data_IF_820847396296
#
_entry.id   IF_820847396296
#
_cell.length_a   1.000
_cell.length_b   1.000
_cell.length_c   1.000
_cell.angle_alpha   90.00
_cell.angle_beta   90.00
_cell.angle_gamma   90.00
#
_symmetry.space_group_name_H-M   'P 1'
#
loop_
_entity.id
_entity.type
_entity.pdbx_description
1 polymer ?
#
# COMPACT_ATOMS: atom_id res chain seq x y z
N UNK A 1 -62.26 8.71 -42.99
CA UNK A 1 -61.89 9.63 -43.66
C UNK A 1 -60.51 9.96 -42.72
N UNK A 2 -59.46 10.19 -43.98
CA UNK A 2 -58.01 10.27 -43.10
C UNK A 2 -57.68 9.59 -42.34
N UNK A 3 -56.71 8.91 -42.34
CA UNK A 3 -55.50 7.49 -41.31
C UNK A 3 -53.86 9.03 -41.73
N UNK A 4 -53.65 9.36 -40.31
CA UNK A 4 -52.85 9.48 -40.37
C UNK A 4 -51.49 8.87 -39.97
N UNK A 5 -50.99 8.09 -40.28
CA UNK A 5 -49.29 7.37 -39.83
C UNK A 5 -48.60 8.46 -39.18
N UNK A 6 -47.90 8.33 -38.07
CA UNK A 6 -47.03 8.83 -37.50
C UNK A 6 -45.76 8.03 -37.56
N UNK A 7 -44.80 8.34 -38.54
CA UNK A 7 -43.73 8.07 -38.98
C UNK A 7 -42.49 8.28 -37.79
N UNK A 8 -42.43 7.41 -36.43
CA UNK A 8 -41.43 7.92 -35.32
C UNK A 8 -39.92 7.42 -36.06
N UNK A 9 -38.94 7.84 -36.39
CA UNK A 9 -37.66 7.51 -36.38
C UNK A 9 -36.94 6.98 -35.45
N UNK A 10 -36.66 5.87 -35.12
CA UNK A 10 -35.82 5.17 -34.13
C UNK A 10 -34.33 6.34 -34.33
N UNK A 11 -33.76 6.96 -33.47
CA UNK A 11 -32.41 7.28 -33.23
C UNK A 11 -31.82 6.50 -33.07
N UNK A 12 -30.85 5.53 -33.61
CA UNK A 12 -29.85 4.61 -32.56
C UNK A 12 -28.90 5.34 -31.69
N UNK A 13 -28.88 4.85 -30.46
CA UNK A 13 -28.39 5.29 -29.75
C UNK A 13 -26.94 4.55 -29.56
N UNK A 14 -26.15 5.31 -30.37
CA UNK A 14 -24.71 4.66 -30.48
C UNK A 14 -24.00 4.87 -28.84
N UNK A 15 -24.13 3.77 -28.48
CA UNK A 15 -23.59 3.58 -27.02
C UNK A 15 -22.50 3.66 -27.06
N UNK A 16 -21.36 4.73 -27.07
CA UNK A 16 -19.82 5.39 -26.71
C UNK A 16 -19.02 3.83 -25.87
N UNK A 17 -19.17 2.82 -25.85
CA UNK A 17 -18.08 1.96 -25.07
C UNK A 17 -16.93 2.67 -25.84
N UNK A 18 -16.47 3.31 -25.00
CA UNK A 18 -14.53 2.99 -24.84
C UNK A 18 -14.12 2.26 -23.66
N UNK A 19 -13.95 0.91 -24.27
CA UNK A 19 -13.25 0.13 -23.77
C UNK A 19 -11.79 0.32 -23.74
N UNK A 20 -11.41 0.77 -22.79
CA UNK A 20 -9.81 1.12 -22.21
C UNK A 20 -9.26 -0.27 -22.50
N UNK A 21 -8.13 -0.45 -23.11
CA UNK A 21 -7.96 -1.92 -23.46
C UNK A 21 -6.85 -2.11 -21.88
N UNK A 22 -7.34 -3.22 -21.08
CA UNK A 22 -6.60 -3.62 -19.78
C UNK A 22 -4.95 -3.65 -20.34
N UNK A 23 -4.23 -3.15 -19.37
CA UNK A 23 -2.80 -3.17 -19.60
C UNK A 23 -2.35 -4.79 -19.27
N UNK A 24 -1.38 -4.83 -20.22
CA UNK A 24 -0.64 -5.93 -20.23
C UNK A 24 -0.24 -6.48 -19.07
N UNK A 25 -0.02 -7.70 -18.58
CA UNK A 25 0.34 -8.29 -17.06
C UNK A 25 2.18 -7.53 -17.36
N UNK A 26 3.03 -7.17 -18.28
CA UNK A 26 4.01 -7.25 -18.50
C UNK A 26 3.84 -5.15 -17.89
N UNK A 27 3.26 -4.69 -18.46
CA UNK A 27 3.21 -3.33 -18.08
C UNK A 27 2.59 -3.25 -16.70
N UNK A 28 1.51 -3.68 -16.23
CA UNK A 28 1.33 -3.80 -14.58
C UNK A 28 2.36 -4.19 -13.59
N UNK A 29 3.05 -5.38 -14.17
CA UNK A 29 3.78 -5.38 -13.21
C UNK A 29 5.28 -4.66 -13.28
N UNK A 30 5.63 -4.12 -14.39
CA UNK A 30 6.35 -2.73 -14.34
C UNK A 30 5.85 -1.58 -13.74
N UNK A 31 3.99 -1.18 -13.46
CA UNK A 31 4.06 0.13 -12.72
C UNK A 31 3.68 -0.43 -11.32
N UNK A 32 3.96 -2.04 -10.90
CA UNK A 32 3.97 -2.04 -9.49
C UNK A 32 5.31 -1.67 -9.13
N UNK A 33 6.25 -2.24 -10.04
CA UNK A 33 7.92 -2.17 -9.30
C UNK A 33 7.67 -0.68 -8.93
N UNK A 34 7.79 0.04 -9.88
CA UNK A 34 8.22 1.36 -10.58
C UNK A 34 7.48 2.72 -8.84
N UNK A 35 5.91 2.21 -8.61
CA UNK A 35 4.89 2.81 -7.58
C UNK A 35 5.60 2.58 -6.34
N UNK A 36 5.90 0.84 -6.52
CA UNK A 36 6.68 0.77 -4.90
C UNK A 36 7.67 1.23 -4.44
N UNK A 37 8.84 0.70 -5.76
CA UNK A 37 10.12 1.56 -5.67
C UNK A 37 10.35 2.67 -5.46
N UNK A 38 9.22 3.88 -5.46
CA UNK A 38 9.50 4.94 -5.80
C UNK A 38 8.90 5.56 -4.46
N UNK A 39 7.97 4.35 -3.58
CA UNK A 39 7.38 4.82 -2.12
C UNK A 39 8.77 4.28 -1.61
N UNK A 40 9.85 3.15 -1.15
CA UNK A 40 10.81 2.81 -0.65
C UNK A 40 11.78 3.29 -0.70
N UNK A 41 11.63 4.03 -1.68
CA UNK A 41 13.28 5.17 -2.12
C UNK A 41 12.76 6.52 -1.32
N UNK A 42 11.97 6.68 -1.33
CA UNK A 42 11.63 7.88 -0.27
C UNK A 42 11.64 7.91 0.90
N UNK A 43 10.80 6.50 1.56
CA UNK A 43 11.22 5.94 2.90
C UNK A 43 12.70 5.94 3.21
N UNK A 44 13.54 5.61 2.75
CA UNK A 44 14.96 5.10 2.82
C UNK A 44 15.82 6.70 2.61
N UNK A 45 15.60 7.34 1.76
CA UNK A 45 15.94 9.06 2.10
C UNK A 45 15.59 9.48 3.24
N UNK A 46 13.92 8.97 3.84
CA UNK A 46 13.47 9.36 5.01
C UNK A 46 14.29 9.25 6.42
N UNK A 47 15.28 8.19 6.08
CA UNK A 47 15.93 7.50 7.21
C UNK A 47 15.03 5.92 7.94
N UNK A 48 14.42 5.50 6.87
CA UNK A 48 13.53 4.34 7.41
C UNK A 48 14.83 3.10 6.90
N UNK A 49 15.28 2.32 7.80
CA UNK A 49 16.39 1.67 7.70
C UNK A 49 16.20 0.13 8.07
N UNK A 50 14.93 -0.05 7.98
CA UNK A 50 14.64 -1.85 8.66
C UNK A 50 13.28 -1.90 8.86
N UNK A 51 12.71 -3.69 8.06
CA UNK A 51 11.71 -3.57 7.87
C UNK A 51 11.65 -5.19 8.49
N UNK A 52 10.40 -5.28 8.83
CA UNK A 52 9.74 -6.98 9.28
C UNK A 52 8.76 -7.36 8.51
N UNK A 53 9.24 -8.25 8.01
CA UNK A 53 8.37 -8.83 6.67
C UNK A 53 7.42 -10.07 7.20
N UNK A 54 6.39 -10.02 7.43
CA UNK A 54 5.47 -11.13 7.67
C UNK A 54 4.88 -11.71 5.98
N UNK A 55 5.49 -13.00 5.43
CA UNK A 55 4.65 -13.40 4.03
C UNK A 55 3.68 -13.87 4.03
N UNK A 56 3.52 -13.28 3.09
CA UNK A 56 1.83 -13.15 2.01
C UNK A 56 1.90 -13.51 0.87
N UNK A 57 1.10 -13.62 0.00
CA UNK A 57 0.55 -13.51 -1.26
C UNK A 57 -0.06 -12.10 -1.49
N UNK A 58 -0.62 -11.46 -1.00
CA UNK A 58 -1.16 -10.45 -1.18
C UNK A 58 -0.13 -9.32 -0.92
N UNK A 59 0.79 -9.48 -0.14
CA UNK A 59 2.00 -8.39 0.65
C UNK A 59 3.21 -8.38 -0.48
N UNK A 60 3.16 -9.90 -1.50
CA UNK A 60 4.48 -9.90 -2.61
C UNK A 60 4.78 -8.53 -3.24
N UNK A 61 4.38 -7.60 -4.01
CA UNK A 61 4.78 -6.57 -4.40
C UNK A 61 5.20 -5.87 -2.90
N UNK A 62 5.25 -5.52 -2.62
CA UNK A 62 5.63 -4.91 -1.14
C UNK A 62 7.12 -5.54 -0.58
N UNK A 63 6.96 -6.93 -0.16
CA UNK A 63 7.76 -7.50 0.29
C UNK A 63 9.05 -7.88 -0.85
N UNK A 64 8.64 -8.16 -1.75
CA UNK A 64 9.73 -7.93 -2.94
C UNK A 64 10.62 -6.84 -2.94
N UNK A 65 9.83 -5.34 -3.64
CA UNK A 65 10.38 -4.71 -3.24
C UNK A 65 11.38 -3.95 -2.03
N UNK A 66 10.92 -4.29 -1.14
CA UNK A 66 11.55 -4.06 0.18
C UNK A 66 12.65 -4.25 0.24
N UNK A 67 13.03 -6.45 -0.39
CA UNK A 67 13.99 -7.19 -0.27
C UNK A 67 15.13 -6.82 -1.43
N UNK A 68 14.70 -5.95 -2.20
CA UNK A 68 15.45 -5.28 -3.63
C UNK A 68 16.11 -4.31 -2.92
N UNK A 69 15.72 -3.44 -2.21
CA UNK A 69 15.83 -2.40 -1.27
C UNK A 69 17.39 -2.49 -0.75
N UNK A 70 17.74 -1.08 -0.54
CA UNK A 70 18.82 -1.24 1.06
C UNK A 70 18.28 -0.78 2.22
N UNK A 71 16.94 -1.07 2.40
CA UNK A 71 16.57 -1.84 3.91
C UNK A 71 17.53 -3.44 4.43
N UNK A 72 17.51 -3.17 5.55
CA UNK A 72 17.77 -4.31 6.22
C UNK A 72 16.40 -4.88 6.38
N UNK A 73 15.97 -6.46 6.04
CA UNK A 73 14.79 -7.09 6.10
C UNK A 73 14.90 -8.02 6.78
N UNK A 74 14.03 -8.13 7.92
CA UNK A 74 14.19 -9.12 8.56
C UNK A 74 12.48 -10.01 8.01
N UNK A 75 12.44 -11.01 8.70
CA UNK A 75 11.29 -12.24 7.87
C UNK A 75 10.90 -13.08 9.51
N UNK A 76 9.56 -12.41 9.75
CA UNK A 76 8.84 -13.43 10.78
C UNK A 76 7.65 -13.49 10.51
N UNK A 77 7.20 -15.11 10.41
CA UNK A 77 5.78 -15.61 9.84
C UNK A 77 4.62 -15.38 11.05
N UNK A 78 4.49 -15.35 12.37
CA UNK A 78 3.73 -14.57 13.31
C UNK A 78 4.32 -13.11 13.06
N UNK A 79 2.61 -12.61 12.52
CA UNK A 79 2.17 -11.53 12.42
C UNK A 79 2.63 -10.42 13.82
N UNK A 80 1.89 -11.36 14.91
CA UNK A 80 2.13 -10.40 15.78
C UNK A 80 3.76 -10.35 16.69
N UNK A 81 4.28 -11.39 16.43
CA UNK A 81 6.08 -11.18 16.58
C UNK A 81 6.75 -10.80 15.89
N UNK A 82 6.39 -10.42 14.49
CA UNK A 82 6.99 -9.55 13.79
C UNK A 82 7.03 -7.98 14.11
N UNK A 83 5.50 -7.75 14.56
CA UNK A 83 5.45 -6.54 15.19
C UNK A 83 5.48 -5.99 16.09
N UNK A 84 5.91 -6.68 17.24
CA UNK A 84 6.62 -6.76 18.66
C UNK A 84 8.12 -6.47 18.57
N UNK A 85 8.72 -7.83 17.08
CA UNK A 85 9.93 -7.55 17.01
C UNK A 85 10.50 -5.72 16.43
N UNK A 86 9.67 -5.47 15.21
CA UNK A 86 9.64 -4.06 14.67
C UNK A 86 9.88 -3.03 15.91
N UNK A 87 8.96 -2.99 16.60
CA UNK A 87 8.68 -1.78 17.51
C UNK A 87 9.59 -2.06 18.78
N UNK A 88 10.28 -3.65 19.05
CA UNK A 88 11.57 -3.64 20.05
C UNK A 88 12.78 -2.71 19.22
N UNK A 89 12.86 -2.74 17.77
CA UNK A 89 14.06 -2.72 17.14
C UNK A 89 13.71 -1.01 16.59
N UNK A 90 13.04 -0.35 16.65
CA UNK A 90 12.47 0.77 16.23
C UNK A 90 12.72 1.84 17.89
N UNK A 91 12.46 1.36 19.39
CA UNK A 91 12.90 1.50 20.26
C UNK A 91 14.50 1.51 20.29
N UNK A 92 15.05 0.46 20.13
CA UNK A 92 16.19 0.34 20.38
C UNK A 92 17.34 0.80 19.31
N UNK A 93 17.04 1.69 18.35
CA UNK A 93 17.27 2.48 17.12
C UNK A 93 17.09 4.02 17.57
N UNK A 94 15.75 3.87 17.53
CA UNK A 94 15.24 5.76 18.04
C UNK A 94 14.79 5.86 16.16
N UNK A 95 14.55 4.73 15.63
CA UNK A 95 14.67 5.21 14.22
C UNK A 95 12.93 5.05 13.94
N UNK A 96 12.40 5.19 13.05
CA UNK A 96 11.32 4.78 12.23
C UNK A 96 11.55 3.07 11.72
N UNK A 97 10.95 2.36 12.04
CA UNK A 97 11.07 0.84 11.15
C UNK A 97 9.89 0.47 10.71
N UNK A 98 9.46 -0.50 9.80
CA UNK A 98 8.27 -0.74 8.85
C UNK A 98 8.25 -2.56 8.96
N UNK A 99 6.75 -2.51 9.04
CA UNK A 99 6.37 -3.75 9.41
C UNK A 99 5.00 -4.15 7.79
N UNK A 100 5.66 -5.04 7.41
CA UNK A 100 4.70 -5.74 6.19
C UNK A 100 3.78 -6.82 6.50
N UNK A 101 2.50 -6.77 6.00
CA UNK A 101 1.68 -8.00 6.42
C UNK A 101 0.66 -8.20 4.92
N UNK A 102 0.40 -9.20 4.66
CA UNK A 102 -0.81 -9.76 3.72
C UNK A 102 -1.89 -9.35 4.41
N UNK A 103 -3.26 -9.67 3.37
CA UNK A 103 -4.34 -9.37 3.70
C UNK A 103 -5.19 -10.07 4.90
N UNK A 104 -6.43 -9.52 5.15
CA UNK A 104 -6.99 -10.21 5.99
C UNK A 104 -6.87 -9.94 7.63
N UNK A 105 -7.30 -11.46 8.50
CA UNK A 105 -6.57 -11.28 9.69
C UNK A 105 -5.09 -10.70 9.95
N UNK A 106 -3.80 -10.68 9.14
CA UNK A 106 -2.49 -10.51 9.24
C UNK A 106 -2.57 -9.26 10.05
N UNK A 107 -3.14 -8.44 9.12
CA UNK A 107 -3.15 -6.77 9.59
C UNK A 107 -4.04 -6.35 11.27
N UNK A 108 -4.71 -7.29 11.42
CA UNK A 108 -5.13 -7.28 12.95
C UNK A 108 -3.98 -7.99 14.18
N UNK A 109 -3.35 -8.40 13.45
CA UNK A 109 -2.37 -8.92 14.47
C UNK A 109 -1.15 -8.17 14.90
N UNK A 110 -1.40 -6.90 14.40
CA UNK A 110 -0.60 -5.85 14.67
C UNK A 110 -0.83 -5.03 15.86
N UNK A 111 -2.35 -5.23 16.36
CA UNK A 111 -3.15 -4.81 17.17
C UNK A 111 -2.42 -4.27 18.48
N UNK A 112 -2.12 -5.06 19.39
CA UNK A 112 -1.35 -5.05 20.33
C UNK A 112 -0.08 -4.11 20.24
N UNK A 113 0.61 -4.69 19.03
CA UNK A 113 2.01 -3.83 18.80
C UNK A 113 1.63 -2.17 18.28
N UNK A 114 1.10 -2.28 17.72
CA UNK A 114 0.34 -0.62 17.20
C UNK A 114 0.16 0.52 18.56
N UNK A 115 -1.16 -0.17 19.99
CA UNK A 115 -1.27 -0.03 20.84
C UNK A 115 -0.23 0.87 21.66
N UNK A 116 0.71 -0.51 22.03
CA UNK A 116 2.46 -0.08 22.62
C UNK A 116 3.29 0.90 21.93
N UNK A 117 3.04 0.82 20.45
CA UNK A 117 3.64 1.74 19.60
C UNK A 117 3.05 3.53 19.98
N UNK A 118 1.98 3.75 20.07
CA UNK A 118 1.27 4.63 20.23
C UNK A 118 1.46 5.09 21.98
N UNK A 119 1.45 4.46 22.90
CA UNK A 119 1.60 4.44 24.47
C UNK A 119 2.86 4.92 24.34
N UNK A 120 4.15 4.18 23.93
CA UNK A 120 5.31 4.42 24.31
C UNK A 120 6.20 5.36 23.38
N UNK A 121 5.31 6.00 22.18
CA UNK A 121 5.16 6.78 21.44
C UNK A 121 6.91 6.47 20.53
N UNK A 122 6.63 5.78 20.06
CA UNK A 122 7.46 4.98 19.03
C UNK A 122 7.32 4.97 17.76
N UNK A 123 8.21 5.20 16.82
CA UNK A 123 7.38 5.46 15.11
C UNK A 123 7.54 3.88 14.26
N UNK A 124 6.45 3.56 14.54
CA UNK A 124 6.31 2.04 13.82
C UNK A 124 5.32 2.32 12.52
N UNK A 125 6.03 2.06 11.85
CA UNK A 125 5.01 1.89 10.09
C UNK A 125 4.61 1.13 9.63
N UNK A 126 3.13 0.69 9.49
CA UNK A 126 2.21 -0.46 9.27
C UNK A 126 2.34 -0.05 7.83
N UNK A 127 2.50 -1.43 6.97
CA UNK A 127 2.22 -1.56 5.59
C UNK A 127 1.82 -3.08 5.29
N UNK A 128 -0.10 -2.54 4.97
CA UNK A 128 -0.47 -3.46 4.67
C UNK A 128 -0.83 -3.81 2.99
N UNK A 129 -0.73 -5.16 2.89
CA UNK A 129 -1.51 -5.67 1.73
C UNK A 129 -2.68 -5.95 1.59
N UNK A 130 -3.62 -5.39 0.69
CA UNK A 130 -5.33 -5.39 0.87
C UNK A 130 -5.09 -5.79 -1.07
N UNK A 131 -6.88 -6.65 -0.87
CA UNK A 131 -7.38 -6.72 -2.25
C UNK A 131 -8.22 -5.29 -2.83
N UNK A 132 -7.98 -5.21 -3.94
CA UNK A 132 -8.81 -3.86 -4.69
C UNK A 132 -10.07 -3.90 -4.76
N UNK A 133 -10.70 -2.81 -4.48
CA UNK A 133 -12.16 -2.58 -4.20
C UNK A 133 -12.99 -3.36 -4.78
N UNK A 134 -12.83 -3.72 -5.99
CA UNK A 134 -13.57 -4.44 -6.52
C UNK A 134 -14.28 -6.05 -5.91
N UNK A 135 -12.96 -6.62 -4.90
CA UNK A 135 -13.54 -7.77 -4.32
C UNK A 135 -13.43 -7.53 -2.58
N UNK A 136 -13.66 -6.35 -2.29
CA UNK A 136 -14.11 -6.16 -0.89
C UNK A 136 -15.70 -6.35 -0.53
N UNK A 137 -16.28 -6.69 0.20
CA UNK A 137 -17.30 -7.21 0.87
C UNK A 137 -18.17 -8.98 -0.47
N UNK A 138 -17.38 -9.26 -1.00
CA UNK A 138 -17.96 -10.28 -1.95
C UNK A 138 -17.81 -11.71 -1.17
N UNK A 139 -16.95 -11.92 -0.12
CA UNK A 139 -16.82 -13.00 0.81
C UNK A 139 -15.46 -13.65 -0.25
N UNK A 140 -14.37 -13.02 -0.81
CA UNK A 140 -12.94 -13.42 -0.81
C UNK A 140 -12.90 -13.57 -0.11
N UNK A 141 -11.29 -15.05 0.15
CA UNK A 141 -10.54 -15.56 1.23
C UNK A 141 -9.99 -14.62 1.67
N UNK A 142 -9.71 -14.59 2.95
CA UNK A 142 -8.37 -13.84 3.45
C UNK A 142 -9.07 -11.90 3.11
N UNK A 143 -10.05 -11.56 3.38
CA UNK A 143 -10.34 -10.44 3.15
C UNK A 143 -11.03 -9.87 4.61
N UNK A 144 -11.13 -8.70 4.87
CA UNK A 144 -11.77 -7.89 6.03
C UNK A 144 -11.51 -6.47 5.72
N UNK A 145 -12.56 -5.65 5.92
CA UNK A 145 -12.48 -3.85 6.13
C UNK A 145 -10.80 -4.09 6.60
N UNK A 146 -9.85 -3.18 5.80
CA UNK A 146 -9.09 -2.74 6.13
C UNK A 146 -8.31 -1.42 6.65
N UNK A 147 -10.18 -0.25 6.32
CA UNK A 147 -9.84 0.77 6.35
C UNK A 147 -9.51 1.40 7.57
N UNK A 148 -9.08 2.27 8.29
CA UNK A 148 -8.63 2.84 9.45
C UNK A 148 -8.92 1.92 10.51
N UNK A 149 -8.22 0.25 10.14
CA UNK A 149 -8.34 -0.95 11.54
C UNK A 149 -8.00 -0.67 12.47
N UNK A 150 -6.90 0.19 12.72
CA UNK A 150 -6.59 0.49 13.89
C UNK A 150 -6.78 2.12 14.60
N UNK A 151 -8.28 2.37 13.88
CA UNK A 151 -8.78 3.40 14.45
C UNK A 151 -7.84 4.69 14.95
N UNK A 152 -8.02 4.96 16.15
CA UNK A 152 -7.32 6.28 16.36
C UNK A 152 -5.88 6.08 16.92
N UNK A 153 -5.53 5.10 17.17
CA UNK A 153 -3.87 4.59 17.63
C UNK A 153 -3.07 4.87 16.41
N UNK A 154 -3.09 5.05 15.44
CA UNK A 154 -2.50 5.56 14.56
C UNK A 154 -2.65 7.29 14.52
N UNK A 155 -1.21 7.44 14.22
CA UNK A 155 -1.90 9.12 14.18
C UNK A 155 -2.59 9.48 12.49
N UNK A 156 -2.01 8.45 11.83
CA UNK A 156 -2.29 8.51 9.87
C UNK A 156 -2.59 7.40 9.59
N UNK A 157 -3.60 7.29 8.63
CA UNK A 157 -4.42 6.67 7.69
C UNK A 157 -3.87 7.11 6.28
N UNK A 158 -3.35 6.07 5.42
CA UNK A 158 -3.56 6.32 4.01
C UNK A 158 -4.07 5.09 3.56
N UNK A 159 -5.20 4.93 2.70
CA UNK A 159 -5.50 4.23 1.86
C UNK A 159 -4.95 4.36 0.31
N UNK A 160 -4.25 3.38 -0.21
CA UNK A 160 -3.42 3.57 -1.31
C UNK A 160 -3.96 3.23 -2.88
N UNK A 161 -4.16 4.40 -3.72
CA UNK A 161 -4.55 3.70 -5.15
C UNK A 161 -3.70 2.64 -5.50
N UNK A 162 -5.18 1.74 -6.42
CA UNK A 162 -4.22 0.81 -7.25
C UNK A 162 -2.85 1.04 -8.38
N UNK A 163 -2.24 0.50 -8.23
CA UNK A 163 -1.12 0.95 -9.13
C UNK A 163 -1.44 0.88 -10.57
N UNK A 164 -1.22 1.76 -11.77
CA UNK A 164 -1.48 1.94 -12.71
C UNK A 164 -0.56 2.21 -13.74
N UNK A 165 0.36 2.82 -13.48
CA UNK A 165 1.63 3.26 -14.13
C UNK A 165 1.92 4.58 -14.43
N UNK A 166 0.60 5.07 -14.03
CA UNK A 166 0.42 7.01 -14.11
C UNK A 166 1.70 7.48 -13.55
N UNK A 167 2.29 8.57 -13.94
CA UNK A 167 3.18 9.13 -13.56
C UNK A 167 2.84 10.27 -12.08
N UNK A 168 1.20 10.36 -12.15
CA UNK A 168 0.82 10.70 -11.12
C UNK A 168 0.88 10.38 -9.77
N UNK A 169 0.67 9.25 -9.89
CA UNK A 169 0.43 7.98 -8.77
C UNK A 169 1.90 7.72 -8.47
N UNK A 170 3.13 7.86 -9.32
CA UNK A 170 4.56 7.77 -8.56
C UNK A 170 4.82 9.14 -7.77
N UNK A 171 4.38 10.07 -8.14
CA UNK A 171 4.55 11.28 -7.47
C UNK A 171 3.72 11.11 -6.16
N UNK A 172 2.15 10.88 -6.31
CA UNK A 172 1.61 10.29 -5.13
C UNK A 172 1.80 9.39 -4.12
N UNK A 173 2.54 8.69 -4.28
CA UNK A 173 3.42 7.06 -3.38
C UNK A 173 4.68 8.40 -2.67
N UNK A 174 5.17 8.97 -3.48
CA UNK A 174 6.53 9.81 -2.82
C UNK A 174 5.97 10.70 -1.84
N UNK A 175 5.00 11.14 -2.39
CA UNK A 175 4.21 12.39 -1.24
C UNK A 175 3.49 11.33 0.12
N UNK A 176 2.97 10.62 -0.18
CA UNK A 176 2.50 10.15 0.75
C UNK A 176 3.36 9.28 1.94
N UNK A 177 4.69 8.88 1.40
CA UNK A 177 5.95 8.34 2.05
C UNK A 177 6.37 9.56 2.80
N UNK A 178 6.81 11.04 2.04
CA UNK A 178 6.88 12.15 3.39
C UNK A 178 5.77 12.40 3.73
N UNK A 179 4.79 12.29 3.98
CA UNK A 179 4.14 12.95 5.32
C UNK A 179 3.88 11.39 6.31
N UNK A 180 4.17 10.21 5.87
CA UNK A 180 4.14 9.78 6.88
C UNK A 180 5.25 9.15 7.36
N UNK A 181 6.56 9.78 6.88
CA UNK A 181 7.85 10.17 7.87
C UNK A 181 7.65 11.30 8.51
N UNK A 182 6.94 12.45 8.21
CA UNK A 182 6.52 13.30 8.90
C UNK A 182 5.67 13.30 10.07
N UNK A 183 4.42 12.49 9.83
CA UNK A 183 3.61 11.56 10.92
C UNK A 183 4.69 10.66 11.79
N UNK A 184 5.39 9.98 11.22
CA UNK A 184 5.83 9.17 12.34
C UNK A 184 6.81 10.02 13.37
N UNK A 185 7.76 10.83 12.92
CA UNK A 185 8.31 11.67 13.74
C UNK A 185 8.63 12.76 13.81
N UNK A 186 7.26 13.69 13.89
CA UNK A 186 7.63 15.10 13.40
C UNK A 186 8.21 15.85 14.68
N UNK A 187 8.99 17.15 14.05
CA UNK A 187 10.34 17.94 14.85
C UNK A 187 9.16 18.12 16.17
N UNK A 188 8.11 18.67 16.10
CA UNK A 188 7.55 19.16 17.45
C UNK A 188 6.48 18.55 18.02
N UNK A 189 6.55 17.50 17.79
CA UNK A 189 5.58 16.49 18.34
C UNK A 189 6.30 15.00 18.54
N UNK A 190 5.30 14.43 19.70
CA UNK A 190 6.13 12.95 19.69
C UNK A 190 5.85 11.97 18.65
N UNK A 191 6.44 11.41 18.55
CA UNK A 191 6.27 10.13 17.78
C UNK A 191 5.37 9.28 17.64
N UNK A 192 4.84 8.33 16.86
CA UNK A 192 3.73 7.90 16.91
C UNK A 192 3.52 6.48 15.75
N UNK A 193 2.93 5.90 15.47
CA UNK A 193 2.39 4.56 14.69
C UNK A 193 1.61 5.63 13.19
N UNK A 194 1.98 4.89 12.76
CA UNK A 194 1.19 5.33 11.05
C UNK A 194 0.48 4.19 10.21
N UNK A 195 0.01 3.80 9.89
CA UNK A 195 -0.81 2.65 8.92
C UNK A 195 -1.27 3.13 7.68
N UNK A 196 -0.75 2.79 6.44
CA UNK A 196 -0.74 2.56 5.00
C UNK A 196 -0.96 1.25 4.45
N UNK A 197 -2.21 1.41 3.49
CA UNK A 197 -2.85 0.08 3.11
C UNK A 197 -2.80 0.04 1.59
N UNK A 198 -2.15 -0.98 1.29
CA UNK A 198 -1.78 -1.24 -0.64
C UNK A 198 -2.85 -2.01 -0.97
N UNK A 199 -3.64 -1.54 -1.72
CA UNK A 199 -4.72 -2.81 -2.17
C UNK A 199 -3.98 -2.93 -3.51
N UNK A 200 -3.89 -4.34 -4.08
CA UNK A 200 -3.08 -4.77 -5.06
C UNK A 200 -3.93 -5.63 -6.08
N UNK A 201 -4.23 -5.71 -7.39
CA UNK A 201 -4.58 -6.52 -8.36
C UNK A 201 -3.56 -7.61 -8.77
N UNK A 202 -3.62 -8.64 -9.33
CA UNK A 202 -3.33 -9.63 -9.99
C UNK A 202 -2.57 -8.94 -11.48
N UNK A 203 -1.54 -9.47 -11.94
CA UNK A 203 -0.92 -10.39 -11.32
C UNK A 203 0.36 -9.26 -9.98
N UNK A 204 0.60 -10.51 -8.97
CA UNK A 204 1.80 -9.52 -7.70
C UNK A 204 2.66 -9.86 -7.90
N UNK A 205 3.39 -10.08 -9.23
CA UNK A 205 4.98 -9.61 -8.92
C UNK A 205 5.56 -8.98 -9.47
N UNK A 206 6.39 -7.88 -8.61
CA UNK A 206 7.34 -6.74 -9.90
C UNK A 206 7.80 -7.00 -10.53
N UNK A 207 7.91 -6.12 -12.04
CA UNK A 207 8.93 -6.38 -12.86
C UNK A 207 10.17 -6.35 -11.52
N UNK A 208 11.53 -6.94 -12.19
CA UNK A 208 12.51 -6.53 -11.60
C UNK A 208 13.43 -5.28 -12.43
N UNK A 209 13.66 -4.55 -11.16
CA UNK A 209 13.72 -3.39 -11.77
C UNK A 209 15.27 -3.08 -11.04
N UNK A 210 16.33 -3.13 -11.92
CA UNK A 210 17.30 -2.31 -11.06
C UNK A 210 17.24 -1.04 -10.43
N UNK A 211 17.69 -0.76 -9.54
CA UNK A 211 17.14 -0.23 -8.90
C UNK A 211 18.79 0.89 -9.15
N UNK A 212 18.72 1.42 -10.29
CA UNK A 212 19.60 2.51 -10.32
C UNK A 212 18.50 3.81 -10.49
N UNK A 213 18.65 5.06 -9.77
CA UNK A 213 17.59 5.85 -9.02
C UNK A 213 16.79 6.38 -10.14
N UNK A 214 15.53 6.31 -9.71
CA UNK A 214 14.44 6.88 -10.57
C UNK A 214 14.82 8.43 -10.05
N UNK A 215 15.70 9.19 -11.13
CA UNK A 215 15.23 10.29 -11.42
C UNK A 215 13.66 10.88 -11.97
N UNK A 216 12.82 11.15 -11.37
CA UNK A 216 12.16 11.18 -12.48
C UNK A 216 12.46 12.85 -12.49
N UNK A 217 12.21 13.51 -14.13
CA UNK A 217 12.46 14.56 -14.40
C UNK A 217 11.43 15.68 -14.08
#
# INVERSE_FOLDING_TARGET
MANETMNGSMQDNEACTSEHPMPSATDHSVALATYIGAFFDELIRGGVSAVVVSPGSRSTPLSMMAYASDLDVYVDVDERGAAFFALGLAKATGQAVAVICTSGTAVANYYPAVLEAESSRVPLLVLSGDRPARLQQLGAPQTCDQLKIFGNHVRQFWNMPEPTGATEQVRYARQVAREALVALAPQTLVSAPVHINFPFDEPLVPASVSYTHLTLP
#
